data_IF_050310209681
#
_entry.id   IF_050310209681
#
_cell.length_a   1.000
_cell.length_b   1.000
_cell.length_c   1.000
_cell.angle_alpha   90.00
_cell.angle_beta   90.00
_cell.angle_gamma   90.00
#
_symmetry.space_group_name_H-M   'P 1'
#
loop_
_entity.id
_entity.type
_entity.pdbx_description
1 polymer ?
#
# COMPACT_ATOMS: atom_id res chain seq x y z
N UNK A 1 -10.50 7.19 -1.23
CA UNK A 1 -8.43 6.91 -0.78
C UNK A 1 -8.78 6.37 0.57
N UNK A 2 -8.22 4.83 0.48
CA UNK A 2 -8.01 4.51 2.23
C UNK A 2 -6.79 4.78 2.74
N UNK A 3 -6.95 5.86 3.82
CA UNK A 3 -6.03 5.90 5.06
C UNK A 3 -6.09 4.99 6.37
N UNK A 4 -5.31 3.94 5.48
CA UNK A 4 -5.49 2.60 6.82
C UNK A 4 -4.54 2.81 8.12
N UNK A 5 -3.78 3.72 8.50
CA UNK A 5 -3.65 4.41 9.68
C UNK A 5 -4.04 5.09 10.50
N UNK A 6 -5.42 6.06 9.90
CA UNK A 6 -6.34 6.67 10.37
C UNK A 6 -7.49 5.65 11.04
N UNK A 7 -7.64 4.92 9.61
CA UNK A 7 -8.63 4.02 9.80
C UNK A 7 -8.63 2.46 10.78
N UNK A 8 -7.21 2.52 11.05
CA UNK A 8 -6.99 1.69 12.27
C UNK A 8 -7.24 2.20 13.79
N UNK A 9 -7.06 3.45 13.94
CA UNK A 9 -7.21 4.01 15.03
C UNK A 9 -8.55 4.08 15.38
N UNK A 10 -9.83 4.47 14.23
CA UNK A 10 -11.08 4.52 14.56
C UNK A 10 -12.15 3.03 14.24
N UNK A 11 -11.22 2.14 13.83
CA UNK A 11 -12.32 0.46 14.06
C UNK A 11 -11.03 -0.12 14.48
N UNK A 12 -9.89 -0.37 14.99
CA UNK A 12 -9.10 -1.14 15.51
C UNK A 12 -8.29 -1.68 14.22
N UNK A 13 -7.16 -2.55 14.60
CA UNK A 13 -6.22 -3.44 13.50
C UNK A 13 -6.86 -4.96 13.49
N UNK A 14 -8.00 -5.09 14.19
CA UNK A 14 -8.55 -6.70 13.74
C UNK A 14 -9.51 -6.68 12.30
N UNK A 15 -10.19 -4.75 12.70
CA UNK A 15 -11.41 -5.30 11.71
C UNK A 15 -10.48 -4.41 10.26
N UNK A 16 -9.40 -3.72 10.29
CA UNK A 16 -9.04 -3.32 8.93
C UNK A 16 -8.86 -3.64 7.84
N UNK A 17 -8.67 -5.28 8.08
CA UNK A 17 -9.03 -5.84 6.32
C UNK A 17 -10.19 -6.05 5.75
N UNK A 18 -11.18 -6.46 6.74
CA UNK A 18 -12.44 -6.62 6.60
C UNK A 18 -12.92 -5.04 6.20
N UNK A 19 -12.99 -3.84 6.97
CA UNK A 19 -13.39 -2.53 6.64
C UNK A 19 -12.83 -1.89 4.98
N UNK A 20 -11.69 -2.46 4.71
CA UNK A 20 -11.06 -2.11 3.28
C UNK A 20 -11.51 -2.83 2.95
N UNK A 21 -11.75 -4.01 2.79
CA UNK A 21 -12.46 -4.86 1.72
C UNK A 21 -13.91 -4.33 1.33
N UNK A 22 -14.80 -4.02 2.27
CA UNK A 22 -15.63 -3.41 2.24
C UNK A 22 -15.88 -2.07 1.34
N UNK A 23 -14.82 -1.45 1.74
CA UNK A 23 -14.76 -0.17 1.20
C UNK A 23 -14.32 -0.14 -0.73
N UNK A 24 -13.41 -0.75 -0.49
CA UNK A 24 -13.13 -1.27 -1.98
C UNK A 24 -13.97 -2.00 -3.17
N UNK A 25 -15.02 -2.98 -2.10
CA UNK A 25 -16.39 -3.43 -2.80
C UNK A 25 -17.15 -2.37 -3.13
N UNK A 26 -17.46 -1.84 -2.48
CA UNK A 26 -18.45 -0.53 -2.85
C UNK A 26 -17.88 0.51 -4.12
N UNK A 27 -17.09 1.00 -3.31
CA UNK A 27 -15.66 2.07 -4.91
C UNK A 27 -15.83 0.51 -5.90
N UNK A 28 -15.54 -0.05 -6.22
CA UNK A 28 -15.80 -1.06 -7.59
C UNK A 28 -16.86 -1.27 -8.23
N UNK A 29 -17.97 -1.30 -7.37
CA UNK A 29 -18.92 -1.26 -7.61
C UNK A 29 -19.90 -0.02 -8.08
N UNK A 30 -19.12 0.98 -7.91
CA UNK A 30 -19.14 2.37 -8.29
C UNK A 30 -18.79 2.80 -9.25
N UNK A 31 -17.76 2.29 -10.32
CA UNK A 31 -16.40 2.43 -10.56
C UNK A 31 -15.76 3.84 -10.36
N UNK A 32 -15.36 4.00 -8.87
CA UNK A 32 -14.52 5.17 -8.54
C UNK A 32 -13.03 4.37 -7.63
N UNK A 33 -12.10 5.14 -8.87
CA UNK A 33 -10.70 4.65 -8.60
C UNK A 33 -10.22 5.05 -6.77
N UNK A 34 -9.67 3.97 -6.33
CA UNK A 34 -9.16 4.10 -4.68
C UNK A 34 -7.91 4.22 -4.82
N UNK A 35 -7.37 5.11 -4.20
CA UNK A 35 -5.93 5.39 -3.59
C UNK A 35 -5.56 4.65 -2.46
N UNK A 36 -4.72 3.82 -2.16
CA UNK A 36 -4.18 3.34 -0.91
C UNK A 36 -3.44 3.81 -0.69
N UNK A 37 -3.00 4.57 0.64
CA UNK A 37 -2.28 5.55 1.50
C UNK A 37 -2.14 5.25 3.06
N UNK A 38 -0.71 5.50 3.21
CA UNK A 38 -0.43 5.30 4.38
C UNK A 38 0.09 3.85 4.88
N UNK A 39 1.46 3.91 5.47
CA UNK A 39 2.28 2.74 5.56
C UNK A 39 2.01 1.39 4.61
N UNK A 40 2.47 2.17 3.59
CA UNK A 40 2.88 1.53 1.94
C UNK A 40 4.38 1.61 1.70
N UNK A 41 5.03 -0.27 2.07
CA UNK A 41 6.24 0.21 1.86
C UNK A 41 7.01 1.58 2.94
N UNK A 42 6.42 1.48 4.30
CA UNK A 42 6.65 2.59 5.27
C UNK A 42 8.67 2.35 5.72
N UNK A 43 8.81 0.48 5.78
CA UNK A 43 10.03 0.35 6.22
C UNK A 43 11.31 0.30 5.26
N UNK A 44 10.87 0.53 3.48
CA UNK A 44 11.63 0.61 2.84
C UNK A 44 11.65 2.36 2.88
N UNK A 45 10.71 3.07 2.40
CA UNK A 45 11.16 4.36 2.83
C UNK A 45 11.67 5.02 3.60
N UNK A 46 11.70 4.57 5.33
CA UNK A 46 12.42 5.23 6.19
C UNK A 46 13.59 4.14 6.29
N UNK A 47 13.96 2.77 5.82
CA UNK A 47 15.61 2.71 6.57
C UNK A 47 15.98 1.32 5.07
N UNK A 48 15.26 1.83 3.94
CA UNK A 48 15.83 1.22 2.54
C UNK A 48 15.34 0.15 2.92
N UNK A 49 15.22 -0.53 3.36
CA UNK A 49 15.00 -1.91 3.48
C UNK A 49 13.45 -2.51 3.35
N UNK A 50 12.44 -3.12 2.86
CA UNK A 50 11.05 -3.23 2.64
C UNK A 50 10.68 -4.99 3.52
N UNK A 51 9.93 -4.71 4.44
CA UNK A 51 9.28 -6.38 4.87
C UNK A 51 9.01 -7.09 4.15
N UNK A 52 8.74 -8.66 4.48
CA UNK A 52 8.19 -9.30 3.64
C UNK A 52 6.13 -9.28 3.86
N UNK A 53 5.85 -9.09 4.34
CA UNK A 53 4.77 -8.38 4.80
C UNK A 53 4.39 -7.34 3.59
N UNK A 54 5.29 -5.94 3.38
CA UNK A 54 4.94 -4.77 2.85
C UNK A 54 5.07 -5.25 1.38
N UNK A 55 5.83 -6.40 1.27
CA UNK A 55 5.75 -6.92 -0.51
C UNK A 55 4.61 -7.90 -0.75
N UNK A 56 4.29 -8.39 0.03
CA UNK A 56 3.24 -9.28 -0.13
C UNK A 56 1.98 -7.99 -0.42
N UNK A 57 1.71 -7.31 0.41
CA UNK A 57 0.76 -6.09 0.45
C UNK A 57 0.95 -5.48 -0.51
N UNK A 58 1.79 -5.06 -1.08
CA UNK A 58 1.80 -4.01 -2.28
C UNK A 58 1.23 -5.12 -3.60
N UNK A 59 2.29 -6.57 -4.16
CA UNK A 59 2.04 -6.93 -5.09
C UNK A 59 0.42 -7.82 -4.58
N UNK A 60 -0.11 -7.44 -4.14
CA UNK A 60 -1.76 -8.20 -4.47
C UNK A 60 -2.70 -6.90 -4.55
N UNK A 61 -1.95 -5.58 -4.45
CA UNK A 61 -2.77 -4.41 -4.58
C UNK A 61 -2.75 -3.99 -6.08
N UNK A 62 -3.65 -4.34 -6.78
CA UNK A 62 -3.49 -3.17 -8.25
C UNK A 62 -4.26 -2.08 -8.60
N UNK A 63 -3.57 -0.83 -8.26
CA UNK A 63 -4.02 0.33 -8.00
C UNK A 63 -3.25 1.64 -7.98
N UNK A 64 -3.80 2.58 -7.77
CA UNK A 64 -3.25 4.01 -7.19
C UNK A 64 -2.77 4.07 -5.80
N UNK A 65 -1.34 3.82 -5.49
CA UNK A 65 -0.61 3.94 -4.03
C UNK A 65 0.15 4.98 -3.62
N UNK A 66 -0.13 5.82 -2.32
CA UNK A 66 0.29 6.81 -2.01
C UNK A 66 1.79 6.17 -1.16
N UNK A 67 3.10 6.53 -1.36
CA UNK A 67 3.93 6.43 -0.43
C UNK A 67 3.97 7.40 0.37
N UNK A 68 4.60 7.50 2.03
CA UNK A 68 5.14 8.28 3.00
C UNK A 68 6.09 9.19 2.76
N UNK A 69 6.75 9.92 2.97
CA UNK A 69 7.87 10.70 3.15
C UNK A 69 8.84 9.95 3.80
N UNK A 70 10.19 10.30 3.35
CA UNK A 70 11.24 9.39 3.96
C UNK A 70 12.75 9.66 3.44
N UNK A 71 13.54 8.89 3.50
CA UNK A 71 15.28 9.10 3.40
C UNK A 71 15.28 8.35 1.49
N UNK A 72 14.84 6.82 1.99
CA UNK A 72 14.74 6.20 0.68
C UNK A 72 13.62 6.72 -0.09
N UNK A 73 12.88 7.33 -0.26
CA UNK A 73 11.36 7.60 -1.84
C UNK A 73 11.86 7.61 -2.88
N UNK A 74 12.77 8.08 -3.34
CA UNK A 74 13.21 7.45 -4.82
C UNK A 74 13.53 5.89 -4.94
N UNK A 75 14.09 5.71 -4.11
CA UNK A 75 14.48 3.87 -3.87
C UNK A 75 13.35 3.34 -4.02
N UNK A 76 12.22 4.07 -3.07
CA UNK A 76 10.81 3.26 -2.80
C UNK A 76 10.20 3.32 -4.22
N UNK A 77 9.56 4.65 -5.11
CA UNK A 77 9.03 5.03 -5.62
C UNK A 77 9.72 3.55 -7.02
N UNK A 78 11.04 3.59 -7.12
CA UNK A 78 11.13 2.62 -8.17
C UNK A 78 10.74 0.79 -8.40
N UNK A 79 11.55 0.61 -6.58
CA UNK A 79 11.25 -0.77 -6.48
C UNK A 79 9.55 -0.78 -6.82
N UNK A 80 8.62 0.28 -5.86
CA UNK A 80 7.36 0.07 -6.29
C UNK A 80 6.95 -0.37 -7.89
N UNK A 81 7.48 0.53 -9.04
CA UNK A 81 7.21 0.88 -10.39
C UNK A 81 7.43 -0.38 -10.72
N UNK A 82 8.75 -1.20 -10.64
CA UNK A 82 9.40 -2.52 -10.67
C UNK A 82 8.46 -3.81 -10.39
N UNK A 83 7.85 -3.72 -9.66
CA UNK A 83 6.46 -4.68 -8.76
C UNK A 83 5.46 -4.60 -9.75
N UNK A 84 4.99 -3.20 -10.37
CA UNK A 84 3.70 -2.99 -11.02
C UNK A 84 4.00 -3.24 -12.30
N UNK A 85 4.90 -3.24 -13.00
CA UNK A 85 5.68 -3.72 -14.20
C UNK A 85 5.78 -5.38 -14.82
N UNK A 86 5.34 -5.82 -13.15
CA UNK A 86 5.47 -7.60 -13.02
C UNK A 86 7.23 -7.70 -13.49
N UNK A 87 8.15 -6.82 -13.29
CA UNK A 87 9.03 -7.15 -13.58
C UNK A 87 9.76 -8.02 -12.28
N UNK A 88 10.47 -8.79 -12.37
CA UNK A 88 11.60 -10.42 -11.48
C UNK A 88 12.26 -9.24 -10.57
N UNK A 89 11.85 -8.73 -9.54
CA UNK A 89 12.93 -8.13 -8.31
C UNK A 89 14.21 -8.41 -8.43
N UNK A 90 15.32 -8.89 -8.91
CA UNK A 90 16.12 -9.27 -7.83
C UNK A 90 16.92 -8.34 -7.22
N UNK A 91 16.82 -9.25 -5.95
CA UNK A 91 17.41 -9.01 -4.44
C UNK A 91 18.54 -8.96 -5.00
#
# INVERSE_FOLDING_TARGET
>A
MIARGNLAVEWGWEKLADVQDEILSVCNAAHISVVWATQVLESLVKSGVPTRAELTDVAMEGGCIMLNKGKHIVEAVKFLDGILEGISIKM
#
